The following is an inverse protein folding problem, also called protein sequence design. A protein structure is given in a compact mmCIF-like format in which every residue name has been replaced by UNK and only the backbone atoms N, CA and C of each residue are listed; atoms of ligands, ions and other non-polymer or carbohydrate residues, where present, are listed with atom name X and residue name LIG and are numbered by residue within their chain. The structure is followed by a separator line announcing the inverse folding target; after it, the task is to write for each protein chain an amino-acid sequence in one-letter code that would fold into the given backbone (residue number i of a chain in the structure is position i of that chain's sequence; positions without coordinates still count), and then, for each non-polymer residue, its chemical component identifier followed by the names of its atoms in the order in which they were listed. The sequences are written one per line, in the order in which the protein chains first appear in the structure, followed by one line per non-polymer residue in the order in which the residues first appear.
data_IF_201118578714
#
_entry.id   IF_201118578714
#
_cell.length_a   1.000
_cell.length_b   1.000
_cell.length_c   1.000
_cell.angle_alpha   90.00
_cell.angle_beta   90.00
_cell.angle_gamma   90.00
#
_symmetry.space_group_name_H-M   'P 1'
#
loop_
_entity.id
_entity.type
_entity.pdbx_description
1 polymer ?
#
# COMPACT_ATOMS: atom_id res chain seq x y z
N UNK A 1 -25.11 -8.50 5.67
CA UNK A 1 -25.28 -9.32 4.70
C UNK A 1 -24.98 -10.53 3.86
N UNK A 2 -23.43 -10.73 3.91
CA UNK A 2 -22.42 -11.99 3.77
C UNK A 2 -22.57 -13.09 4.74
N UNK A 3 -22.50 -12.74 6.36
CA UNK A 3 -22.60 -13.44 7.63
C UNK A 3 -23.96 -14.61 7.59
N UNK A 4 -25.12 -13.83 6.57
CA UNK A 4 -26.33 -14.51 6.80
C UNK A 4 -25.77 -15.46 5.72
N UNK A 5 -25.53 -15.42 4.00
CA UNK A 5 -25.13 -16.12 3.25
C UNK A 5 -24.27 -17.24 3.46
N UNK A 6 -23.16 -17.24 4.44
CA UNK A 6 -22.28 -18.14 4.75
C UNK A 6 -22.92 -18.91 6.06
N UNK A 7 -23.85 -18.51 6.79
CA UNK A 7 -24.67 -19.43 7.52
C UNK A 7 -25.30 -21.06 6.90
N UNK A 8 -25.93 -19.90 6.00
CA UNK A 8 -26.97 -21.19 5.13
C UNK A 8 -26.62 -21.92 4.08
N UNK A 9 -25.07 -21.71 3.55
CA UNK A 9 -24.74 -22.34 2.06
C UNK A 9 -23.92 -23.23 2.53
N UNK A 10 -23.53 -24.37 2.72
CA UNK A 10 -22.45 -25.06 3.10
C UNK A 10 -21.36 -24.91 2.60
N UNK A 11 -21.23 -24.09 1.19
CA UNK A 11 -19.92 -24.19 0.66
C UNK A 11 -19.24 -23.24 0.96
N UNK A 12 -19.65 -22.11 2.01
CA UNK A 12 -19.34 -20.68 2.29
C UNK A 12 -18.61 -21.10 3.40
N UNK A 13 -18.83 -22.14 4.29
CA UNK A 13 -18.27 -22.24 5.88
C UNK A 13 -16.56 -22.56 5.43
N UNK A 14 -16.14 -22.69 4.59
CA UNK A 14 -14.45 -22.85 4.46
C UNK A 14 -13.80 -21.03 4.74
N UNK A 15 -14.98 -20.25 4.27
CA UNK A 15 -14.17 -18.68 4.61
C UNK A 15 -14.83 -18.61 6.35
N UNK A 16 -15.64 -18.99 7.01
CA UNK A 16 -16.07 -19.15 8.17
C UNK A 16 -15.11 -18.47 9.31
N UNK A 17 -14.10 -18.91 9.43
CA UNK A 17 -12.52 -18.55 10.12
C UNK A 17 -12.11 -16.92 9.53
N UNK A 18 -12.25 -17.28 8.54
CA UNK A 18 -11.72 -16.21 8.01
C UNK A 18 -12.97 -14.58 7.99
N UNK A 19 -13.94 -14.75 8.79
CA UNK A 19 -14.75 -13.79 8.35
C UNK A 19 -14.57 -13.00 10.04
N UNK A 20 -14.14 -11.34 9.93
CA UNK A 20 -14.50 -10.72 11.25
C UNK A 20 -15.85 -11.10 11.96
N UNK A 21 -16.12 -11.27 13.07
CA UNK A 21 -16.99 -11.23 13.76
C UNK A 21 -18.01 -10.58 14.40
N UNK A 22 -17.26 -8.71 14.67
CA UNK A 22 -17.58 -7.53 14.37
C UNK A 22 -16.89 -6.66 13.39
N UNK A 23 -17.75 -5.95 12.87
CA UNK A 23 -17.55 -4.59 11.62
C UNK A 23 -16.75 -3.46 12.53
N UNK A 24 -17.04 -3.30 13.77
CA UNK A 24 -16.86 -2.58 14.49
C UNK A 24 -15.23 -2.19 14.88
N UNK A 25 -14.09 -1.98 14.33
CA UNK A 25 -12.87 -2.27 14.81
C UNK A 25 -12.37 -1.04 15.79
N UNK A 26 -11.40 -0.77 16.33
CA UNK A 26 -11.09 -0.24 17.61
C UNK A 26 -10.49 1.70 16.82
N UNK A 27 -10.87 1.59 15.86
CA UNK A 27 -11.16 3.05 15.49
C UNK A 27 -11.96 4.03 14.95
N UNK A 28 -13.54 2.95 15.32
CA UNK A 28 -14.63 3.05 15.19
C UNK A 28 -15.55 4.69 15.37
N UNK A 29 -14.56 5.18 16.32
CA UNK A 29 -14.95 6.50 16.55
C UNK A 29 -13.88 7.60 15.91
N UNK A 30 -13.07 7.36 15.47
CA UNK A 30 -12.45 7.98 14.71
C UNK A 30 -12.84 7.58 13.10
N UNK A 31 -13.17 7.00 12.48
CA UNK A 31 -13.97 6.84 11.32
C UNK A 31 -15.49 7.73 11.10
N UNK A 32 -15.97 8.26 12.72
CA UNK A 32 -16.89 8.87 12.29
C UNK A 32 -16.52 10.45 11.87
N UNK A 33 -15.40 10.80 12.17
CA UNK A 33 -14.73 12.36 11.99
C UNK A 33 -15.26 12.82 10.04
N UNK A 34 -15.61 13.94 10.06
CA UNK A 34 -15.56 14.45 8.63
C UNK A 34 -14.05 14.53 8.06
N UNK A 35 -13.66 14.00 7.22
CA UNK A 35 -12.45 14.19 6.39
C UNK A 35 -12.30 15.99 6.19
N UNK A 36 -10.97 16.40 6.62
CA UNK A 36 -11.07 17.93 5.52
C UNK A 36 -9.90 17.72 3.92
N UNK A 37 -10.33 17.42 2.87
CA UNK A 37 -9.12 17.16 2.22
C UNK A 37 -9.08 18.33 1.38
N UNK A 38 -7.66 19.01 1.61
CA UNK A 38 -7.15 20.11 1.09
C UNK A 38 -6.92 19.61 -0.46
N UNK A 39 -7.01 20.02 -1.85
CA UNK A 39 -6.70 20.21 -3.31
C UNK A 39 -5.29 20.47 -3.21
N UNK A 40 -4.26 19.92 -3.82
CA UNK A 40 -3.18 21.07 -4.54
C UNK A 40 -3.69 22.07 -5.33
N UNK A 41 -2.91 22.90 -5.54
CA UNK A 41 -3.33 23.62 -6.41
C UNK A 41 -3.06 23.32 -8.11
N UNK A 42 -3.78 23.65 -8.97
CA UNK A 42 -2.97 23.39 -10.54
C UNK A 42 -2.42 24.22 -10.42
N UNK A 43 -0.39 23.59 -10.95
CA UNK A 43 0.70 24.41 -11.37
C UNK A 43 0.80 24.46 -13.09
N UNK A 44 1.21 25.91 -13.45
CA UNK A 44 1.70 26.02 -14.56
C UNK A 44 2.67 25.05 -15.41
N UNK A 45 3.53 24.17 -14.61
CA UNK A 45 4.32 23.42 -14.92
C UNK A 45 4.17 22.41 -15.58
N UNK A 46 5.45 21.75 -16.18
CA UNK A 46 4.82 20.50 -17.38
C UNK A 46 5.89 19.76 -16.56
N UNK A 47 5.24 18.71 -16.29
CA UNK A 47 6.01 16.93 -15.61
C UNK A 47 6.96 16.39 -16.26
N UNK A 48 7.16 17.12 -17.60
CA UNK A 48 7.97 16.26 -18.38
C UNK A 48 9.59 17.19 -18.49
N UNK A 49 8.97 18.11 -18.13
CA UNK A 49 10.42 19.04 -18.54
C UNK A 49 11.11 18.96 -16.56
N UNK A 50 12.50 18.85 -16.94
CA UNK A 50 13.63 18.56 -15.17
C UNK A 50 13.50 19.82 -14.73
N UNK A 51 13.13 21.08 -14.72
CA UNK A 51 13.50 22.15 -14.13
C UNK A 51 12.31 22.95 -13.57
N UNK A 52 10.92 22.25 -14.33
CA UNK A 52 9.38 23.03 -13.76
C UNK A 52 9.37 21.06 -12.86
N UNK A 53 9.60 20.11 -12.93
CA UNK A 53 9.53 19.09 -11.71
C UNK A 53 10.18 19.91 -10.60
N UNK A 54 11.67 19.97 -10.41
CA UNK A 54 12.22 20.93 -9.24
C UNK A 54 11.08 22.03 -9.03
N UNK A 55 10.93 22.29 -9.42
CA UNK A 55 10.09 24.06 -8.77
C UNK A 55 8.49 22.93 -8.32
N UNK A 56 8.21 22.22 -8.98
CA UNK A 56 6.99 21.35 -8.26
C UNK A 56 6.96 20.27 -7.05
N UNK A 57 8.51 20.15 -7.09
CA UNK A 57 8.50 19.02 -5.74
C UNK A 57 8.91 20.68 -4.74
N UNK A 58 9.59 21.49 -4.87
CA UNK A 58 9.71 23.02 -3.89
C UNK A 58 8.63 23.27 -3.57
N UNK A 59 7.38 23.83 -4.35
CA UNK A 59 6.49 23.83 -4.27
C UNK A 59 5.75 23.01 -3.31
N UNK A 60 5.45 21.72 -3.09
CA UNK A 60 4.66 20.69 -2.62
C UNK A 60 5.29 20.50 -0.94
N UNK A 61 6.83 21.13 -1.08
CA UNK A 61 7.03 21.02 0.41
C UNK A 61 6.79 21.95 1.11
N UNK A 62 6.84 23.22 0.17
CA UNK A 62 7.03 24.48 1.41
C UNK A 62 5.04 24.65 1.48
N UNK A 63 4.18 24.10 0.27
CA UNK A 63 2.89 23.81 0.87
C UNK A 63 2.51 22.91 1.98
N UNK A 64 3.17 22.21 1.98
CA UNK A 64 3.16 21.06 3.29
C UNK A 64 3.72 21.49 4.73
N UNK A 65 4.91 22.52 4.36
CA UNK A 65 5.03 23.21 5.68
C UNK A 65 3.89 24.27 6.54
N UNK A 66 3.75 24.97 5.52
CA UNK A 66 2.40 25.98 5.66
C UNK A 66 1.61 25.44 5.94
N UNK A 67 0.71 24.12 5.28
CA UNK A 67 -0.03 23.75 5.96
C UNK A 67 0.17 23.03 7.06
N UNK A 68 1.43 22.60 7.74
CA UNK A 68 1.38 21.56 9.07
C UNK A 68 1.55 23.10 10.49
N UNK A 69 2.05 24.10 10.06
CA UNK A 69 2.01 25.55 10.55
C UNK A 69 0.84 25.40 11.31
N UNK A 70 0.40 26.08 9.87
CA UNK A 70 -1.20 26.52 10.22
C UNK A 70 -2.08 25.08 11.68
N UNK A 71 -1.73 24.08 11.27
CA UNK A 71 -2.45 22.71 11.75
C UNK A 71 -1.78 22.73 13.34
N UNK A 72 -0.83 24.01 13.33
CA UNK A 72 -0.35 24.00 14.45
C UNK A 72 0.42 22.60 15.18
N UNK A 73 0.66 21.97 14.34
CA UNK A 73 2.12 20.64 14.43
C UNK A 73 3.44 21.43 14.13
N UNK A 74 4.45 21.41 15.75
CA UNK A 74 5.66 21.74 14.82
C UNK A 74 6.29 20.73 13.91
N UNK A 75 6.64 20.76 13.21
CA UNK A 75 7.63 20.10 11.78
C UNK A 75 9.19 19.94 13.14
N UNK A 76 9.17 19.46 14.03
CA UNK A 76 10.48 18.70 14.46
C UNK A 76 10.37 17.73 13.96
N UNK A 77 12.07 17.29 13.57
CA UNK A 77 12.82 16.43 12.50
C UNK A 77 12.06 15.51 13.39
N UNK A 78 11.44 14.61 14.23
CA UNK A 78 10.52 13.34 13.51
C UNK A 78 9.41 13.35 12.48
N UNK A 79 9.07 14.63 12.12
CA UNK A 79 7.45 14.08 11.23
C UNK A 79 8.50 14.52 9.65
N UNK A 80 9.12 13.00 9.11
CA UNK A 80 9.54 13.42 8.01
C UNK A 80 8.43 13.32 7.02
N UNK A 81 7.90 14.19 6.36
CA UNK A 81 7.72 14.24 4.87
C UNK A 81 8.23 13.79 4.27
N UNK A 82 7.94 12.56 3.80
CA UNK A 82 8.30 11.64 2.83
C UNK A 82 9.63 11.68 1.86
N UNK A 83 10.56 12.51 1.82
CA UNK A 83 11.69 12.60 1.62
C UNK A 83 12.66 11.95 2.75
N UNK A 84 13.29 10.59 1.81
CA UNK A 84 14.49 10.00 2.56
C UNK A 84 14.34 8.62 3.24
N UNK A 85 13.37 7.61 2.79
CA UNK A 85 13.97 6.13 3.05
C UNK A 85 15.49 6.31 2.10
N UNK A 86 15.69 6.72 1.01
CA UNK A 86 16.41 6.76 0.42
C UNK A 86 17.69 7.57 1.00
N UNK A 87 17.13 8.74 1.46
CA UNK A 87 18.22 10.26 2.24
C UNK A 87 18.58 9.08 3.30
N UNK A 88 17.78 8.74 3.75
CA UNK A 88 18.18 8.04 5.29
C UNK A 88 19.05 7.08 5.15
N UNK A 89 18.94 6.03 4.40
CA UNK A 89 19.83 5.07 3.82
C UNK A 89 20.93 5.33 3.74
N UNK A 90 20.79 6.39 2.73
CA UNK A 90 22.37 6.96 2.58
C UNK A 90 23.13 7.39 3.35
N UNK A 91 22.26 8.37 4.23
CA UNK A 91 22.85 8.97 5.28
C UNK A 91 23.56 8.22 6.55
N UNK A 92 22.86 6.56 6.76
CA UNK A 92 23.10 5.68 7.40
C UNK A 92 24.03 5.04 7.01
N UNK A 93 24.04 5.09 5.61
CA UNK A 93 25.70 3.94 4.92
C UNK A 93 26.47 4.54 5.00
N UNK A 94 26.91 6.01 4.66
CA UNK A 94 27.68 6.51 4.35
C UNK A 94 28.56 7.48 6.01
N UNK A 95 26.99 7.18 7.04
CA UNK A 95 27.72 7.65 8.50
C UNK A 95 27.68 9.43 8.54
N UNK A 96 26.55 9.88 8.31
CA UNK A 96 26.60 11.55 7.31
C UNK A 96 25.72 11.87 8.80
N UNK A 97 25.55 12.80 9.52
CA UNK A 97 25.05 13.63 10.68
C UNK A 97 23.73 14.42 9.71
N UNK A 98 24.15 14.85 8.33
CA UNK A 98 23.40 15.56 8.27
C UNK A 98 23.39 15.53 6.54
N UNK A 99 22.74 15.33 4.98
CA UNK A 99 22.50 15.39 3.68
C UNK A 99 23.68 16.27 3.21
N UNK A 100 24.32 17.81 3.74
CA UNK A 100 25.35 18.37 3.83
C UNK A 100 26.51 18.28 3.99
N UNK A 101 26.97 17.34 4.98
CA UNK A 101 27.81 16.71 5.62
C UNK A 101 28.52 15.88 4.58
N UNK A 102 30.19 15.88 5.12
CA UNK A 102 31.09 14.80 4.51
C UNK A 102 31.10 13.49 4.78
N UNK A 103 30.88 12.77 4.06
CA UNK A 103 30.70 10.63 4.16
C UNK A 103 31.83 10.67 5.25
N UNK A 104 31.58 10.04 6.35
CA UNK A 104 32.69 9.65 7.37
C UNK A 104 33.25 7.95 7.29
N UNK A 105 32.22 7.35 6.27
CA UNK A 105 32.47 5.73 6.16
C UNK A 105 32.21 5.53 4.48
N UNK A 106 32.59 4.08 3.91
CA UNK A 106 32.72 3.77 2.50
C UNK A 106 33.31 5.26 1.77
N UNK A 107 34.09 5.99 1.94
CA UNK A 107 34.55 7.19 1.16
C UNK A 107 35.24 6.91 -0.02
N UNK A 108 35.31 7.33 -1.46
CA UNK A 108 36.10 6.97 -2.56
C UNK A 108 37.55 6.57 -2.68
N UNK A 109 38.23 5.49 -2.41
CA UNK A 109 39.37 5.16 -2.29
C UNK A 109 40.59 6.09 -2.87
N UNK A 110 41.41 6.61 -2.53
CA UNK A 110 41.97 7.33 -3.39
C UNK A 110 43.24 7.08 -4.58
N UNK A 111 42.52 5.42 -5.04
CA UNK A 111 43.30 5.13 -5.76
C UNK A 111 42.19 5.16 -7.37
N UNK A 112 41.16 5.81 -7.56
CA UNK A 112 40.39 5.82 -8.00
C UNK A 112 40.08 7.37 -8.88
N UNK A 113 41.16 7.46 -10.14
CA UNK A 113 41.12 8.68 -10.48
C UNK A 113 40.86 9.17 -11.83
N UNK A 114 40.14 7.95 -12.41
CA UNK A 114 39.16 7.88 -14.23
C UNK A 114 38.16 8.36 -14.02
N UNK A 115 37.14 8.89 -14.38
CA UNK A 115 35.74 9.07 -14.41
C UNK A 115 34.81 7.34 -14.61
N UNK A 116 35.12 7.00 -15.51
CA UNK A 116 34.50 5.67 -15.30
C UNK A 116 34.85 4.95 -14.33
N UNK A 117 36.07 4.30 -13.60
CA UNK A 117 35.89 4.08 -12.36
C UNK A 117 35.48 4.65 -10.82
N UNK A 118 35.19 5.43 -11.10
CA UNK A 118 33.93 7.03 -10.11
C UNK A 118 32.80 6.39 -10.45
N UNK A 119 32.30 6.08 -11.60
CA UNK A 119 30.91 5.31 -12.38
C UNK A 119 31.05 3.86 -11.67
N UNK A 120 31.92 3.33 -11.97
CA UNK A 120 31.62 1.73 -11.38
C UNK A 120 31.77 1.93 -9.88
N UNK A 121 32.11 2.32 -9.06
CA UNK A 121 32.23 2.51 -7.67
C UNK A 121 31.18 3.25 -6.98
N UNK A 122 30.95 4.00 -7.61
CA UNK A 122 29.49 4.93 -7.93
C UNK A 122 28.45 3.91 -7.54
N UNK A 123 28.07 2.91 -8.64
CA UNK A 123 27.13 1.45 -9.39
C UNK A 123 27.21 0.48 -8.33
N UNK A 124 28.77 -0.30 -7.68
CA UNK A 124 28.99 -1.11 -6.64
C UNK A 124 28.26 -0.75 -5.20
N UNK A 125 28.59 0.49 -4.77
CA UNK A 125 27.85 1.17 -3.52
C UNK A 125 26.45 1.51 -3.39
N UNK A 126 25.96 1.67 -4.82
CA UNK A 126 24.39 2.50 -4.72
C UNK A 126 23.89 0.26 -4.57
N UNK A 127 24.40 -0.74 -5.10
CA UNK A 127 23.95 -2.01 -5.63
C UNK A 127 24.35 -2.77 -3.79
N UNK A 128 24.82 -1.81 -2.89
CA UNK A 128 25.65 -2.62 -1.56
C UNK A 128 24.69 -2.02 -0.57
N UNK A 129 24.07 -0.57 -1.08
CA UNK A 129 22.82 -0.07 -0.50
C UNK A 129 21.28 -0.69 -0.55
N UNK A 130 21.68 -1.35 -2.11
CA UNK A 130 19.82 -2.08 -2.17
C UNK A 130 19.88 -3.18 -1.13
N UNK A 131 20.84 -3.77 -1.12
CA UNK A 131 21.20 -4.98 -0.73
C UNK A 131 20.94 -5.19 0.24
N UNK A 132 21.45 -4.12 1.60
CA UNK A 132 21.51 -4.01 3.08
C UNK A 132 20.11 -3.46 3.35
N UNK A 133 19.36 -2.60 3.02
CA UNK A 133 18.25 -2.19 3.15
C UNK A 133 17.47 -2.37 2.23
N UNK A 134 16.80 -2.71 1.42
CA UNK A 134 15.88 -3.16 0.54
C UNK A 134 15.55 -5.04 0.31
N UNK A 135 16.74 -5.39 0.70
CA UNK A 135 16.95 -6.85 0.99
C UNK A 135 17.49 -7.73 1.86
N UNK A 136 16.79 -7.47 3.24
CA UNK A 136 16.30 -8.33 4.48
C UNK A 136 16.42 -9.82 4.13
N UNK A 137 17.83 -10.15 4.26
CA UNK A 137 18.28 -11.48 4.77
C UNK A 137 18.04 -12.01 5.82
N UNK A 138 18.61 -11.20 6.72
CA UNK A 138 18.53 -11.52 8.34
C UNK A 138 17.41 -11.43 9.50
N UNK A 139 16.47 -11.42 8.40
CA UNK A 139 14.83 -11.11 9.21
C UNK A 139 14.06 -12.84 9.38
N UNK A 140 14.80 -13.63 8.73
CA UNK A 140 14.68 -15.27 8.17
C UNK A 140 14.75 -15.98 9.45
N UNK A 141 15.37 -15.99 10.74
CA UNK A 141 15.71 -16.16 11.95
C UNK A 141 14.71 -16.46 13.06
N UNK A 142 13.63 -15.61 13.20
CA UNK A 142 13.02 -15.62 14.47
C UNK A 142 11.75 -16.15 14.71
N UNK A 143 10.88 -16.69 13.60
CA UNK A 143 9.77 -17.37 13.99
C UNK A 143 9.52 -18.63 13.35
N UNK A 144 10.00 -18.84 14.64
CA UNK A 144 9.90 -20.83 14.48
C UNK A 144 8.45 -21.10 15.59
N UNK A 145 7.67 -20.79 15.88
CA UNK A 145 6.58 -21.45 16.34
C UNK A 145 5.67 -23.16 15.99
N UNK A 146 5.62 -23.60 17.27
CA UNK A 146 5.46 -24.92 17.55
C UNK A 146 4.15 -25.38 16.69
N UNK A 147 4.16 -26.72 16.52
CA UNK A 147 2.88 -27.35 15.58
C UNK A 147 2.78 -28.42 16.02
N UNK A 148 1.60 -28.94 16.73
CA UNK A 148 1.36 -29.98 17.47
C UNK A 148 0.80 -31.21 16.78
N UNK A 149 1.28 -32.22 17.00
CA UNK A 149 1.56 -33.49 16.50
C UNK A 149 0.05 -34.04 16.16
N UNK A 150 -0.22 -34.38 15.23
CA UNK A 150 -1.49 -35.34 15.16
C UNK A 150 -0.98 -36.30 13.57
N UNK A 151 -1.39 -37.57 14.39
CA UNK A 151 -0.25 -38.47 13.58
C UNK A 151 -1.63 -39.06 12.03
N UNK A 152 -0.93 -39.43 11.13
CA UNK A 152 -1.45 -40.81 10.07
C UNK A 152 -0.36 -40.83 8.82
N UNK A 153 0.04 -41.88 8.32
CA UNK A 153 0.34 -42.63 7.35
C UNK A 153 0.57 -41.55 6.37
N UNK A 154 1.89 -41.83 5.78
CA UNK A 154 2.66 -41.26 4.48
C UNK A 154 4.08 -41.45 4.34
N UNK A 155 4.40 -41.42 3.12
CA UNK A 155 6.05 -41.53 2.53
C UNK A 155 6.51 -40.44 3.30
N UNK A 156 7.75 -40.45 3.96
CA UNK A 156 9.00 -40.01 4.57
C UNK A 156 9.78 -39.52 3.56
N UNK A 157 10.59 -38.30 3.72
CA UNK A 157 11.71 -38.31 2.94
C UNK A 157 12.74 -37.60 4.18
N UNK A 158 13.96 -38.01 4.22
CA UNK A 158 14.76 -37.85 5.38
C UNK A 158 15.74 -36.34 4.72
N UNK A 159 15.97 -35.58 5.55
CA UNK A 159 16.62 -34.49 5.27
C UNK A 159 17.72 -34.63 6.51
N UNK A 160 19.01 -34.46 6.13
CA UNK A 160 19.98 -34.34 6.88
C UNK A 160 20.70 -33.01 7.17
N UNK A 161 20.66 -32.28 8.12
CA UNK A 161 20.96 -30.91 8.36
C UNK A 161 22.68 -30.91 8.92
N UNK A 162 23.10 -30.11 8.62
CA UNK A 162 24.54 -29.31 8.68
C UNK A 162 25.25 -30.42 10.01
N UNK A 163 24.47 -30.40 11.12
CA UNK A 163 24.49 -30.41 12.54
C UNK A 163 24.28 -31.62 12.87
N UNK A 164 24.46 -32.76 12.11
CA UNK A 164 24.17 -34.19 11.64
C UNK A 164 22.66 -34.41 12.84
N UNK A 165 21.50 -33.60 12.73
CA UNK A 165 20.25 -33.79 12.96
C UNK A 165 19.37 -34.26 11.52
N UNK A 166 18.66 -35.55 11.88
CA UNK A 166 18.07 -35.90 10.81
C UNK A 166 16.42 -35.29 11.04
N UNK A 167 15.96 -34.67 9.56
CA UNK A 167 14.08 -34.47 10.19
C UNK A 167 13.89 -35.84 9.03
N UNK A 168 13.07 -35.82 9.23
CA UNK A 168 11.31 -36.65 8.17
C UNK A 168 10.51 -35.47 7.96
N UNK A 169 10.17 -35.13 6.71
CA UNK A 169 8.99 -34.43 6.29
C UNK A 169 8.06 -35.45 5.05
N UNK A 170 7.01 -35.95 5.82
CA UNK A 170 6.00 -36.48 5.07
C UNK A 170 4.95 -36.01 4.29
N UNK A 171 5.17 -35.97 2.98
CA UNK A 171 4.36 -35.56 1.59
C UNK A 171 2.99 -36.65 1.99
N UNK A 172 2.10 -36.15 2.09
CA UNK A 172 0.30 -36.95 1.58
C UNK A 172 0.32 -37.01 0.22
N UNK A 173 0.33 -37.63 -0.60
CA UNK A 173 -0.04 -38.40 -1.55
C UNK A 173 -1.78 -37.45 -1.65
N UNK A 174 -2.39 -36.65 -2.31
CA UNK A 174 -3.63 -36.42 -2.75
C UNK A 174 -4.64 -37.76 -3.07
N UNK A 175 -5.15 -38.09 -2.64
CA UNK A 175 -6.29 -39.43 -2.85
C UNK A 175 -7.26 -38.65 -4.13
N UNK A 176 -6.60 -39.21 -5.04
CA UNK A 176 -7.74 -39.09 -6.49
C UNK A 176 -9.18 -39.55 -6.03
N UNK A 177 -9.71 -38.12 -5.35
CA UNK A 177 -11.35 -38.61 -5.75
C UNK A 177 -11.64 -38.68 -7.38
N UNK A 178 -12.55 -40.15 -6.85
CA UNK A 178 -12.95 -39.87 -8.35
C UNK A 178 -13.94 -38.78 -9.21
N UNK A 179 -13.10 -38.95 -10.51
CA UNK A 179 -13.98 -37.41 -11.00
C UNK A 179 -15.19 -37.97 -11.17
N UNK A 180 -16.07 -37.27 -10.61
CA UNK A 180 -17.76 -37.18 -11.36
C UNK A 180 -17.60 -35.98 -12.43
N UNK A 181 -18.45 -36.44 -13.65
CA UNK A 181 -18.27 -35.45 -14.31
C UNK A 181 -18.87 -33.97 -14.09
N UNK A 182 -18.07 -33.37 -14.45
CA UNK A 182 -17.84 -31.81 -14.17
C UNK A 182 -19.14 -31.26 -14.04
N UNK A 183 -20.32 -30.74 -13.22
CA UNK A 183 -21.06 -29.62 -13.55
C UNK A 183 -20.92 -28.40 -13.99
N UNK A 184 -20.97 -27.97 -15.10
CA UNK A 184 -20.65 -26.86 -15.55
C UNK A 184 -21.58 -26.04 -15.45
N UNK A 185 -22.73 -26.12 -15.33
CA UNK A 185 -23.94 -25.21 -14.82
C UNK A 185 -24.02 -24.77 -13.62
N UNK A 186 -23.60 -25.85 -12.60
CA UNK A 186 -23.35 -25.40 -11.26
C UNK A 186 -21.94 -24.73 -11.12
N UNK A 187 -21.03 -25.13 -11.61
CA UNK A 187 -19.92 -24.16 -11.16
C UNK A 187 -19.77 -22.89 -11.82
N UNK A 188 -20.56 -22.49 -13.11
CA UNK A 188 -20.66 -21.40 -13.51
C UNK A 188 -21.42 -20.78 -12.44
N UNK A 189 -22.60 -21.02 -11.84
CA UNK A 189 -23.43 -20.65 -10.46
C UNK A 189 -22.84 -20.17 -9.42
N UNK A 190 -22.04 -21.35 -8.65
CA UNK A 190 -20.95 -20.59 -8.21
C UNK A 190 -19.85 -19.52 -8.23
N UNK A 191 -19.47 -19.31 -8.78
CA UNK A 191 -18.48 -18.77 -9.51
C UNK A 191 -19.16 -17.19 -9.68
N UNK A 192 -20.27 -17.24 -10.14
CA UNK A 192 -21.20 -16.05 -10.01
C UNK A 192 -21.24 -15.26 -8.90
N UNK A 193 -22.13 -16.40 -8.14
CA UNK A 193 -22.68 -15.68 -6.53
C UNK A 193 -20.72 -15.77 -5.72
N UNK A 194 -19.84 -16.25 -5.81
CA UNK A 194 -18.72 -15.88 -5.37
C UNK A 194 -17.82 -14.56 -5.58
N UNK A 195 -18.08 -14.55 -7.05
CA UNK A 195 -17.30 -13.24 -7.77
C UNK A 195 -18.69 -11.62 -7.25
N UNK A 196 -20.05 -12.26 -7.06
CA UNK A 196 -20.88 -11.12 -6.87
C UNK A 196 -20.74 -10.90 -5.48
N UNK A 197 -20.60 -11.69 -4.61
CA UNK A 197 -20.74 -11.90 -2.93
C UNK A 197 -19.29 -10.98 -2.87
N UNK A 198 -18.41 -11.24 -3.62
CA UNK A 198 -16.44 -10.71 -3.10
C UNK A 198 -16.94 -9.10 -3.80
N UNK A 199 -17.33 -9.08 -4.65
CA UNK A 199 -17.41 -7.73 -4.97
C UNK A 199 -18.96 -6.39 -4.16
N UNK A 200 -19.57 -7.25 -3.74
CA UNK A 200 -20.49 -6.57 -2.36
C UNK A 200 -19.97 -5.95 -1.37
N UNK A 201 -18.83 -7.26 -0.78
CA UNK A 201 -18.20 -7.19 0.25
C UNK A 201 -16.90 -5.72 -0.33
N UNK A 202 -16.30 -5.69 -1.12
CA UNK A 202 -15.49 -4.73 -1.52
C UNK A 202 -16.65 -3.58 -1.25
N UNK A 203 -17.59 -3.42 -1.70
CA UNK A 203 -18.39 -1.86 -2.14
C UNK A 203 -18.67 -1.66 -0.69
N UNK A 204 -19.17 -2.68 0.55
CA UNK A 204 -19.04 -2.71 1.57
C UNK A 204 -18.13 -1.94 2.17
N UNK A 205 -16.62 -2.16 1.83
CA UNK A 205 -15.48 -1.98 2.48
C UNK A 205 -15.02 -0.31 2.45
N UNK A 206 -15.51 -0.03 1.12
CA UNK A 206 -15.62 1.56 0.60
C UNK A 206 -16.24 2.05 1.48
N UNK A 207 -17.46 1.66 2.00
CA UNK A 207 -18.57 2.44 2.92
C UNK A 207 -18.19 2.36 4.31
N UNK A 208 -17.65 1.33 4.78
CA UNK A 208 -17.54 0.60 6.21
C UNK A 208 -15.39 0.17 5.97
N UNK A 209 -14.58 1.21 5.69
CA UNK A 209 -13.32 0.36 5.78
C UNK A 209 -13.01 0.04 7.48
N UNK A 210 -12.78 -0.96 6.94
CA UNK A 210 -12.15 -1.88 8.32
C UNK A 210 -10.80 -2.54 7.78
N UNK A 211 -9.52 -2.29 7.97
CA UNK A 211 -8.56 -2.51 7.56
C UNK A 211 -7.96 -4.51 7.46
N UNK A 212 -8.59 -5.16 8.50
CA UNK A 212 -8.14 -6.23 8.67
C UNK A 212 -9.16 -7.10 7.22
N UNK A 213 -10.32 -6.80 7.38
CA UNK A 213 -11.39 -7.23 6.50
C UNK A 213 -10.63 -7.04 5.08
N UNK A 214 -10.54 -5.76 4.87
CA UNK A 214 -9.89 -5.29 3.62
C UNK A 214 -8.49 -6.12 3.59
N UNK A 215 -7.90 -6.10 3.83
CA UNK A 215 -6.83 -6.83 3.58
C UNK A 215 -6.38 -8.68 3.28
N UNK A 216 -7.69 -9.16 3.84
CA UNK A 216 -8.22 -10.41 3.39
C UNK A 216 -9.10 -10.30 2.04
N UNK A 217 -9.91 -9.17 1.72
CA UNK A 217 -10.76 -9.52 0.33
C UNK A 217 -9.68 -8.73 -0.53
N UNK A 218 -8.51 -8.18 -0.49
CA UNK A 218 -7.34 -7.88 -0.93
C UNK A 218 -6.64 -9.19 -1.66
N UNK A 219 -6.34 -9.89 -0.68
CA UNK A 219 -5.44 -10.84 -0.60
C UNK A 219 -6.00 -12.20 -2.22
N UNK A 220 -8.02 -11.89 -2.00
CA UNK A 220 -8.86 -13.08 -3.16
C UNK A 220 -9.09 -11.90 -4.02
N UNK A 221 -8.71 -10.81 -3.81
CA UNK A 221 -9.28 -10.21 -5.38
C UNK A 221 -7.26 -10.30 -5.99
N UNK A 222 -6.42 -10.56 -5.28
CA UNK A 222 -4.89 -10.74 -6.03
C UNK A 222 -4.85 -12.22 -6.56
N UNK A 223 -5.25 -13.31 -5.90
CA UNK A 223 -5.56 -14.13 -6.78
C UNK A 223 -6.22 -14.47 -8.22
N UNK A 224 -7.28 -13.47 -8.18
CA UNK A 224 -8.32 -13.59 -9.12
C UNK A 224 -7.57 -13.01 -10.33
N UNK A 225 -7.11 -11.73 -10.20
CA UNK A 225 -5.99 -10.74 -10.88
C UNK A 225 -5.29 -11.94 -11.65
N UNK A 226 -4.33 -12.47 -10.69
CA UNK A 226 -3.24 -13.11 -11.05
C UNK A 226 -3.71 -14.35 -11.83
N UNK A 227 -4.53 -14.82 -11.77
CA UNK A 227 -4.99 -15.97 -12.72
C UNK A 227 -5.45 -15.52 -14.20
N UNK A 228 -5.67 -13.93 -14.09
CA UNK A 228 -6.50 -13.80 -15.36
C UNK A 228 -4.83 -12.60 -15.93
N UNK A 229 -4.50 -13.43 -17.22
CA UNK A 229 -2.92 -12.61 -17.53
C UNK A 229 -3.22 -10.84 -18.10
N UNK A 230 -4.37 -10.45 -18.15
CA UNK A 230 -4.16 -9.31 -18.90
C UNK A 230 -4.75 -8.35 -17.42
N UNK A 231 -4.98 -8.64 -16.53
CA UNK A 231 -5.17 -8.06 -14.50
C UNK A 231 -4.52 -7.81 -13.74
N UNK A 232 -2.62 -8.80 -14.22
CA UNK A 232 -1.91 -9.22 -13.11
C UNK A 232 -0.91 -7.91 -12.46
N UNK A 233 -1.17 -6.62 -13.63
CA UNK A 233 -1.05 -5.39 -13.20
C UNK A 233 -1.81 -4.71 -11.75
N UNK A 234 -2.86 -5.32 -11.30
CA UNK A 234 -3.43 -4.72 -10.05
C UNK A 234 -3.25 -5.94 -9.22
N UNK A 235 -2.72 -7.30 -9.37
CA UNK A 235 -1.96 -8.05 -8.39
C UNK A 235 -1.11 -7.49 -7.94
N UNK A 236 -0.02 -6.87 -8.73
CA UNK A 236 1.18 -6.37 -8.64
C UNK A 236 0.88 -5.10 -7.38
N UNK A 237 0.05 -4.00 -7.67
CA UNK A 237 -0.42 -3.24 -6.87
C UNK A 237 -1.01 -3.83 -5.45
N UNK A 238 -1.75 -4.79 -5.32
CA UNK A 238 -1.98 -5.23 -4.11
C UNK A 238 -1.17 -5.96 -3.37
N UNK A 239 -0.38 -6.64 -3.94
CA UNK A 239 1.13 -7.47 -3.64
C UNK A 239 1.83 -6.29 -3.08
N UNK A 240 1.69 -4.96 -3.50
CA UNK A 240 2.75 -3.53 -3.36
C UNK A 240 2.00 -3.43 -1.76
N UNK A 241 0.74 -2.93 -1.89
CA UNK A 241 0.16 -2.46 -0.50
C UNK A 241 -0.12 -3.45 0.48
N UNK A 242 0.32 -4.97 0.11
CA UNK A 242 0.36 -6.11 1.33
C UNK A 242 1.59 -5.89 2.17
N UNK A 243 2.75 -5.61 0.92
CA UNK A 243 4.29 -5.99 1.65
C UNK A 243 4.20 -4.43 2.61
N UNK A 244 3.39 -3.35 2.21
CA UNK A 244 3.65 -1.99 2.70
C UNK A 244 2.94 -2.30 4.45
N UNK A 245 1.62 -2.81 4.33
CA UNK A 245 1.00 -3.03 5.15
C UNK A 245 1.76 -4.43 6.58
N UNK A 246 2.46 -5.05 5.94
CA UNK A 246 2.75 -6.00 6.49
C UNK A 246 3.92 -6.36 6.98
N UNK A 247 5.18 -5.97 6.33
CA UNK A 247 6.30 -5.96 5.99
C UNK A 247 7.24 -4.77 6.19
N UNK A 248 6.55 -3.13 5.52
CA UNK A 248 7.80 -2.73 5.72
C UNK A 248 7.11 -1.28 6.33
N UNK A 249 6.17 -0.82 6.73
CA UNK A 249 5.73 0.55 7.58
C UNK A 249 5.11 -0.18 9.00
N UNK A 250 5.75 0.68 10.00
CA UNK A 250 4.84 0.44 11.44
C UNK A 250 3.26 0.38 11.22
N UNK A 251 3.19 -0.23 12.30
CA UNK A 251 2.20 -0.39 12.83
C UNK A 251 0.75 0.31 12.40
N UNK A 252 1.12 2.17 13.30
CA UNK A 252 0.63 3.14 12.59
C UNK A 252 0.60 3.35 11.20
N UNK A 253 1.39 4.02 10.51
CA UNK A 253 1.74 3.58 9.14
C UNK A 253 0.80 3.32 8.12
N UNK A 254 0.90 1.89 9.07
CA UNK A 254 0.15 0.69 7.84
C UNK A 254 -1.29 1.41 7.92
N UNK A 255 -1.92 1.73 9.49
CA UNK A 255 -3.40 2.09 9.81
C UNK A 255 -3.22 3.18 8.49
N UNK A 256 -2.46 4.29 8.91
CA UNK A 256 -3.10 5.31 8.16
C UNK A 256 -2.85 5.79 6.38
N UNK A 257 -1.91 4.83 6.19
CA UNK A 257 -2.03 3.86 4.48
C UNK A 257 -2.82 3.70 4.03
N UNK A 258 -3.41 2.71 4.51
CA UNK A 258 -4.79 2.04 4.84
C UNK A 258 -6.07 2.91 4.80
N UNK A 259 -6.33 3.69 5.76
CA UNK A 259 -7.89 4.69 5.92
C UNK A 259 -7.48 5.40 5.00
N UNK A 260 -6.48 6.10 4.61
CA UNK A 260 -6.09 6.94 3.33
C UNK A 260 -6.52 6.67 2.34
N UNK A 261 -7.00 5.39 1.68
CA UNK A 261 -7.66 4.78 0.49
C UNK A 261 -9.37 5.49 0.74
N UNK A 262 -9.48 5.85 1.78
CA UNK A 262 -10.92 6.20 2.15
C UNK A 262 -11.08 7.81 2.60
N UNK A 263 -12.61 8.68 2.05
CA UNK A 263 -12.58 9.64 2.76
C UNK A 263 -13.93 9.94 3.06
N UNK A 264 -14.37 10.53 4.59
CA UNK A 264 -15.49 10.44 4.61
C UNK A 264 -16.03 12.03 4.60
N UNK A 265 -17.18 11.91 3.77
CA UNK A 265 -17.60 12.99 3.75
C UNK A 265 -18.31 14.02 3.91
N UNK A 266 -18.93 12.91 4.78
CA UNK A 266 -20.48 13.51 5.61
C UNK A 266 -20.51 13.42 7.23
N UNK A 267 -19.22 12.98 7.70
CA UNK A 267 -19.11 12.91 9.14
C UNK A 267 -20.27 11.78 9.84
N UNK A 268 -20.62 10.83 8.93
CA UNK A 268 -21.14 9.79 9.09
C UNK A 268 -20.49 8.54 9.09
N UNK A 269 -20.75 7.16 10.13
CA UNK A 269 -19.76 6.25 9.73
C UNK A 269 -19.80 5.34 8.56
N UNK A 270 -21.14 5.55 7.80
CA UNK A 270 -21.67 5.00 6.20
C UNK A 270 -21.01 5.77 5.28
N UNK A 271 -20.41 6.72 5.44
CA UNK A 271 -20.36 7.98 3.92
C UNK A 271 -18.88 8.14 4.04
N UNK A 272 -18.11 7.10 4.21
CA UNK A 272 -17.05 7.16 3.27
C UNK A 272 -16.77 6.81 1.77
N UNK A 273 -16.33 6.88 1.03
CA UNK A 273 -16.21 6.95 -0.42
C UNK A 273 -14.71 7.02 -0.94
N UNK A 274 -14.20 6.02 -1.47
CA UNK A 274 -12.41 5.89 -2.15
C UNK A 274 -12.18 7.47 -2.63
N UNK A 275 -11.03 7.57 -1.68
CA UNK A 275 -9.73 8.37 -2.27
C UNK A 275 -9.77 8.95 -3.47
N UNK A 276 -9.69 8.15 -4.50
CA UNK A 276 -9.63 7.97 -6.37
C UNK A 276 -11.04 8.81 -6.59
N UNK A 277 -12.23 8.42 -6.13
CA UNK A 277 -13.96 8.95 -6.13
C UNK A 277 -13.55 10.11 -5.77
N UNK A 278 -13.09 10.52 -4.69
CA UNK A 278 -13.15 12.11 -4.49
C UNK A 278 -12.34 13.15 -5.29
N UNK A 279 -11.13 12.26 -5.58
CA UNK A 279 -10.34 13.03 -6.68
C UNK A 279 -10.85 12.93 -8.09
N UNK A 280 -11.97 12.63 -7.95
CA UNK A 280 -12.47 12.69 -9.66
C UNK A 280 -13.29 14.05 -9.35
N UNK A 281 -14.28 14.06 -8.28
CA UNK A 281 -14.94 15.23 -7.74
C UNK A 281 -14.06 16.83 -7.88
N UNK A 282 -12.65 16.41 -6.89
CA UNK A 282 -12.20 17.64 -7.01
C UNK A 282 -11.98 18.00 -8.71
N UNK A 283 -11.36 17.28 -9.39
CA UNK A 283 -11.29 17.63 -10.59
C UNK A 283 -11.94 17.93 -11.28
N UNK A 284 -13.48 17.54 -11.22
CA UNK A 284 -14.50 18.11 -11.94
C UNK A 284 -15.19 19.40 -11.71
N UNK A 285 -14.86 19.31 -10.18
CA UNK A 285 -14.67 21.12 -9.75
C UNK A 285 -13.98 22.16 -9.77
N UNK A 286 -12.82 21.69 -10.10
CA UNK A 286 -11.53 22.54 -10.79
C UNK A 286 -11.91 22.80 -12.39
N UNK A 287 -11.97 21.65 -12.55
CA UNK A 287 -12.51 22.10 -14.57
C UNK A 287 -13.38 22.94 -14.55
N UNK A 288 -14.49 22.70 -13.87
CA UNK A 288 -15.73 23.77 -13.83
C UNK A 288 -15.24 25.24 -13.39
N UNK A 289 -14.64 25.49 -12.45
CA UNK A 289 -14.24 26.52 -11.87
C UNK A 289 -13.45 27.46 -12.89
N UNK A 290 -12.18 26.49 -13.53
CA UNK A 290 -11.41 27.07 -14.76
C UNK A 290 -12.05 27.42 -16.30
N UNK A 291 -12.95 26.79 -16.53
CA UNK A 291 -14.43 27.46 -17.40
C UNK A 291 -14.89 28.80 -17.27
N UNK A 292 -15.51 28.88 -15.88
CA UNK A 292 -15.91 30.03 -15.21
C UNK A 292 -15.21 31.16 -15.13
N UNK A 293 -13.76 30.86 -15.63
CA UNK A 293 -12.56 32.04 -15.48
C UNK A 293 -12.70 32.90 -17.09
N UNK A 294 -13.65 32.03 -18.28
CA UNK A 294 -13.56 32.77 -19.12
C UNK A 294 -12.15 32.98 -19.90
N UNK A 295 -11.90 34.22 -20.53
CA UNK A 295 -10.60 34.93 -20.77
C UNK A 295 -10.16 35.54 -19.79
N UNK A 296 -10.18 35.29 -18.36
CA UNK A 296 -9.44 35.57 -17.13
C UNK A 296 -8.25 34.59 -16.97
N UNK A 297 -8.09 33.58 -17.64
CA UNK A 297 -7.05 32.26 -17.68
C UNK A 297 -5.79 32.81 -17.97
N UNK A 298 -5.37 33.41 -16.98
CA UNK A 298 -3.92 33.68 -16.78
C UNK A 298 -3.55 31.88 -15.57
N UNK A 299 -2.06 32.00 -16.11
CA UNK A 299 -1.19 30.97 -15.05
C UNK A 299 -1.79 31.51 -13.50
N UNK A 300 -1.51 32.18 -13.24
CA UNK A 300 -1.46 33.34 -11.70
C UNK A 300 -3.18 32.82 -10.97
N UNK A 301 -3.99 33.27 -12.17
CA UNK A 301 -5.49 33.19 -11.89
C UNK A 301 -5.94 31.83 -11.56
N UNK A 302 -5.49 30.98 -12.56
CA UNK A 302 -6.09 29.27 -12.40
C UNK A 302 -5.34 29.17 -11.08
N UNK A 303 -4.14 29.07 -10.61
CA UNK A 303 -3.16 28.73 -9.39
C UNK A 303 -4.33 29.52 -8.20
N UNK A 304 -4.19 30.90 -8.12
CA UNK A 304 -4.93 31.59 -7.17
C UNK A 304 -6.37 30.78 -6.78
N UNK A 305 -7.09 30.32 -7.84
CA UNK A 305 -8.28 30.23 -7.60
C UNK A 305 -8.66 28.48 -7.49
N UNK A 306 -7.38 28.11 -7.73
CA UNK A 306 -7.98 26.80 -7.60
C UNK A 306 -7.13 26.39 -6.01
N UNK A 307 -6.11 27.63 -5.09
CA UNK A 307 -5.90 27.11 -3.84
C UNK A 307 -6.99 27.81 -3.30
N UNK A 308 -8.24 28.47 -3.72
CA UNK A 308 -8.82 28.59 -2.83
C UNK A 308 -9.91 27.78 -2.63
N UNK A 309 -10.32 26.63 -3.15
CA UNK A 309 -11.05 25.82 -3.72
C UNK A 309 -11.63 24.89 -2.20
N UNK A 310 -10.80 25.08 -1.63
CA UNK A 310 -11.01 24.17 -0.21
C UNK A 310 -11.59 25.24 0.80
N UNK A 311 -11.79 26.28 0.30
CA UNK A 311 -12.73 27.05 1.43
C UNK A 311 -13.59 27.23 1.10
N UNK A 312 -14.49 26.96 -0.41
CA UNK A 312 -15.58 27.50 -0.95
C UNK A 312 -16.50 26.15 -0.60
N UNK A 313 -15.48 24.93 -0.03
CA UNK A 313 -16.66 23.71 0.02
C UNK A 313 -17.03 23.28 1.51
N UNK A 314 -16.63 24.04 2.53
CA UNK A 314 -16.48 24.77 3.51
C UNK A 314 -17.68 24.71 4.24
#
# INVERSE_FOLDING_TARGET
MLHVAFKHIPYFTLFEKVITKQIVGPFSEQLKKKHKVVPLPVLHLNEQKYDDVVKIMDYHENFLSDTYEKAGVDLNNNTHIHYAYTVEAITHFFDMESVFSAPRKNELPDNVCTEDQKKEWVMDMFQKIVEIYMWDKEKKKQNQHQEDNVEVDGVVIPIQLSNGKRWSYVIKKAQKSQTAQEDKVKNYGHLCLELGLQFKAILDLCKLPDRDRGLRLLKVCMIHFKANNNLSKYAYEILRLLVHQLCILSEQEAHEEFYGLFVNTKGKMDSHIPCDLQMEYIVKSVKRNIKHMFSNKTGKNITTRTSALPAIKD
#
